data_IF_089215398935
#
_entry.id   IF_089215398935
#
_cell.length_a   1.000
_cell.length_b   1.000
_cell.length_c   1.000
_cell.angle_alpha   90.00
_cell.angle_beta   90.00
_cell.angle_gamma   90.00
#
_symmetry.space_group_name_H-M   'P 1'
#
loop_
_entity.id
_entity.type
_entity.pdbx_description
1 polymer ?
#
# COMPACT_ATOMS: atom_id res chain seq x y z
N UNK A 1 8.79 18.14 9.17
CA UNK A 1 9.15 17.07 10.15
C UNK A 1 10.68 16.54 9.24
N UNK A 2 11.68 16.59 10.01
CA UNK A 2 12.72 16.28 9.16
C UNK A 2 13.49 15.32 9.77
N UNK A 3 12.86 14.54 10.83
CA UNK A 3 14.07 13.55 11.63
C UNK A 3 13.25 11.88 11.35
N UNK A 4 14.70 11.44 10.99
CA UNK A 4 14.12 10.23 10.33
C UNK A 4 14.48 9.28 11.44
N UNK A 5 12.72 8.49 11.53
CA UNK A 5 13.21 7.35 12.39
C UNK A 5 13.55 6.61 12.07
N UNK A 6 13.91 5.70 13.07
CA UNK A 6 14.81 4.32 13.01
C UNK A 6 13.92 3.50 13.01
N UNK A 7 13.74 2.40 12.28
CA UNK A 7 12.99 1.30 11.91
C UNK A 7 13.22 0.55 13.42
N UNK A 8 12.00 -0.26 13.80
CA UNK A 8 12.26 -1.07 14.44
C UNK A 8 11.87 -2.40 14.12
N UNK A 9 12.80 -3.14 13.38
CA UNK A 9 12.46 -4.28 12.56
C UNK A 9 12.41 -5.95 13.28
N UNK A 10 11.39 -6.47 12.64
CA UNK A 10 10.95 -7.70 13.71
C UNK A 10 9.97 -8.35 12.73
N UNK A 11 10.32 -9.78 13.36
CA UNK A 11 9.20 -11.10 12.40
C UNK A 11 7.94 -10.65 12.41
N UNK A 12 6.93 -10.64 11.41
CA UNK A 12 5.60 -9.75 10.98
C UNK A 12 4.70 -11.13 10.78
N UNK A 13 3.67 -11.65 11.19
CA UNK A 13 3.15 -12.31 10.98
C UNK A 13 2.06 -11.33 9.88
N UNK A 14 1.73 -11.10 8.64
CA UNK A 14 1.29 -10.30 8.04
C UNK A 14 0.05 -10.44 8.45
N UNK A 15 -0.67 -11.20 8.05
CA UNK A 15 -1.80 -11.99 8.21
C UNK A 15 -2.71 -11.28 9.63
N UNK A 16 -1.90 -11.59 10.60
CA UNK A 16 -2.06 -11.15 11.89
C UNK A 16 -2.23 -9.84 12.22
N UNK A 17 -1.84 -8.97 11.35
CA UNK A 17 -1.36 -7.77 11.33
C UNK A 17 -2.56 -7.22 10.55
N UNK A 18 -2.90 -7.55 9.58
CA UNK A 18 -4.13 -7.29 8.83
C UNK A 18 -5.19 -7.21 9.28
N UNK A 19 -5.41 -8.68 9.93
CA UNK A 19 -6.63 -9.29 10.57
C UNK A 19 -6.91 -8.06 11.92
N UNK A 20 -5.88 -7.79 12.82
CA UNK A 20 -6.09 -7.10 13.76
C UNK A 20 -6.67 -6.11 13.27
N UNK A 21 -6.16 -5.16 12.47
CA UNK A 21 -6.49 -3.79 11.76
C UNK A 21 -7.93 -3.81 11.17
N UNK A 22 -8.88 -5.50 11.02
CA UNK A 22 -9.93 -5.17 10.19
C UNK A 22 -11.06 -4.28 10.57
N UNK A 23 -11.67 -4.31 12.17
CA UNK A 23 -12.31 -3.36 12.20
C UNK A 23 -12.01 -1.70 12.16
N UNK A 24 -10.91 -1.90 12.33
CA UNK A 24 -10.41 -0.03 12.07
C UNK A 24 -10.45 0.08 10.78
N UNK A 25 -10.02 -0.44 9.62
CA UNK A 25 -10.12 -0.49 8.16
C UNK A 25 -11.92 0.00 7.80
N UNK A 26 -12.94 -1.60 8.42
CA UNK A 26 -13.97 -1.39 7.92
C UNK A 26 -14.52 -0.04 8.75
N UNK A 27 -13.58 0.57 9.51
CA UNK A 27 -14.75 2.18 10.22
C UNK A 27 -14.26 3.19 9.29
N UNK A 28 -12.60 3.08 8.48
CA UNK A 28 -12.50 3.88 7.56
C UNK A 28 -12.90 3.57 6.44
N UNK A 29 -14.32 3.55 6.14
CA UNK A 29 -14.88 3.20 5.29
C UNK A 29 -16.12 3.28 5.23
N UNK A 30 -17.00 3.92 4.40
CA UNK A 30 -18.20 4.06 4.70
C UNK A 30 -19.10 2.94 4.29
N UNK A 31 -20.44 2.67 3.93
CA UNK A 31 -21.27 1.86 3.91
C UNK A 31 -21.32 1.16 2.28
N UNK A 32 -21.05 2.09 1.51
CA UNK A 32 -21.13 1.73 0.08
C UNK A 32 -19.85 1.48 -0.56
N UNK A 33 -19.00 0.88 0.81
CA UNK A 33 -17.62 0.21 0.09
C UNK A 33 -17.80 -1.04 0.37
N UNK A 34 -17.56 -2.09 -0.57
CA UNK A 34 -17.62 -3.43 0.00
C UNK A 34 -16.22 -3.63 0.60
N UNK A 35 -15.54 -4.19 1.88
CA UNK A 35 -14.28 -4.74 1.73
C UNK A 35 -13.82 -6.18 2.19
N UNK A 36 -13.16 -6.59 1.08
CA UNK A 36 -12.87 -7.58 1.20
C UNK A 36 -11.77 -7.89 1.23
N UNK A 37 -11.31 -8.98 2.22
CA UNK A 37 -9.40 -9.67 2.46
C UNK A 37 -9.62 -11.02 2.48
N UNK A 38 -8.61 -11.22 1.44
CA UNK A 38 -8.05 -12.46 0.53
C UNK A 38 -6.83 -12.73 1.08
N UNK A 39 -6.40 -13.52 2.08
CA UNK A 39 -4.83 -13.88 2.81
C UNK A 39 -4.44 -15.15 2.71
N UNK A 40 -3.26 -15.15 2.09
CA UNK A 40 -2.71 -16.10 1.85
C UNK A 40 -2.44 -17.40 3.27
N UNK A 41 -3.41 -18.70 3.44
CA UNK A 41 -3.20 -19.47 4.44
C UNK A 41 -1.40 -19.54 5.03
N UNK A 42 -0.87 -20.01 3.67
CA UNK A 42 0.04 -20.15 3.73
C UNK A 42 1.60 -19.35 4.17
N UNK A 43 1.56 -17.80 4.35
CA UNK A 43 1.90 -16.30 3.89
C UNK A 43 3.19 -16.79 4.93
N UNK A 44 4.08 -16.37 4.17
CA UNK A 44 5.80 -16.55 5.01
C UNK A 44 5.59 -15.45 6.22
N UNK A 45 6.69 -15.29 6.92
CA UNK A 45 6.95 -14.26 7.59
C UNK A 45 8.12 -13.06 7.08
N UNK A 46 7.11 -11.94 7.22
CA UNK A 46 7.82 -10.96 6.85
C UNK A 46 9.20 -9.98 7.83
N UNK A 47 10.22 -9.33 7.64
CA UNK A 47 10.71 -8.82 8.60
C UNK A 47 10.76 -7.17 8.45
N UNK A 48 9.99 -6.38 9.29
CA UNK A 48 9.48 -5.21 8.88
C UNK A 48 9.21 -4.49 10.40
N UNK A 49 8.90 -3.03 10.04
CA UNK A 49 8.50 -2.08 11.51
C UNK A 49 7.04 -2.63 11.21
N UNK A 50 6.25 -3.36 12.31
CA UNK A 50 4.82 -3.00 12.15
C UNK A 50 3.90 -2.44 12.58
N UNK A 51 4.34 -1.44 13.29
CA UNK A 51 4.27 0.51 13.18
C UNK A 51 3.95 0.88 11.98
N UNK A 52 5.17 1.24 11.32
CA UNK A 52 5.09 1.60 9.87
C UNK A 52 4.09 0.51 9.12
N UNK A 53 4.02 -0.34 8.84
CA UNK A 53 3.27 -1.24 7.82
C UNK A 53 1.62 -0.49 8.46
N UNK A 54 1.52 -0.83 9.63
CA UNK A 54 -0.24 -0.94 9.92
C UNK A 54 -0.42 1.09 9.33
N UNK A 55 0.38 1.80 9.55
CA UNK A 55 0.60 3.18 9.12
C UNK A 55 0.30 3.38 7.58
N UNK A 56 1.69 2.48 6.86
CA UNK A 56 1.27 2.36 5.58
C UNK A 56 -0.26 1.60 4.88
N UNK A 57 -0.51 0.51 5.69
CA UNK A 57 -1.84 0.01 5.54
C UNK A 57 -3.57 1.15 5.17
N UNK A 58 -3.14 1.54 6.29
CA UNK A 58 -4.57 2.72 6.90
C UNK A 58 -4.33 3.71 5.36
N UNK A 59 -3.01 4.05 5.63
CA UNK A 59 -2.86 5.30 4.52
C UNK A 59 -3.20 4.69 2.95
N UNK A 60 -2.95 3.38 2.58
CA UNK A 60 -3.07 3.00 1.24
C UNK A 60 -4.92 2.76 1.48
N UNK A 61 -5.39 2.55 2.47
CA UNK A 61 -6.91 2.08 2.23
C UNK A 61 -7.53 3.33 2.68
N UNK A 62 -7.46 4.66 3.30
CA UNK A 62 -7.43 5.78 3.01
C UNK A 62 -7.74 6.46 1.83
N UNK A 63 -6.96 6.56 1.15
CA UNK A 63 -6.59 6.55 -0.41
C UNK A 63 -7.54 5.89 -1.42
N UNK A 64 -7.92 4.79 -1.04
CA UNK A 64 -8.72 3.86 -2.15
C UNK A 64 -10.39 4.25 -1.09
N UNK A 65 -10.40 4.36 -0.48
CA UNK A 65 -11.86 5.11 -0.09
C UNK A 65 -11.74 6.52 -0.79
N UNK A 66 -11.26 6.94 -0.33
CA UNK A 66 -10.96 9.07 -1.51
C UNK A 66 -11.00 8.48 -3.00
N UNK A 67 -10.90 7.21 -3.55
CA UNK A 67 -10.61 6.94 -5.20
C UNK A 67 -12.55 6.83 -5.77
N UNK A 68 -12.83 6.58 -4.19
CA UNK A 68 -14.40 6.07 -4.61
C UNK A 68 -15.56 6.51 -3.36
N UNK A 69 -15.64 7.91 -4.04
CA UNK A 69 -16.29 8.70 -2.69
C UNK A 69 -17.64 8.40 -3.60
N UNK A 70 -18.43 7.89 -4.68
CA UNK A 70 -19.66 7.13 -4.57
C UNK A 70 -19.94 5.79 -3.94
N UNK A 71 -18.83 5.19 -3.46
CA UNK A 71 -19.05 3.27 -3.09
C UNK A 71 -17.91 2.76 -3.97
N UNK A 72 -17.99 1.25 -3.49
CA UNK A 72 -17.17 0.29 -4.72
C UNK A 72 -16.78 -0.63 -4.08
N UNK A 73 -15.71 -1.53 -4.47
CA UNK A 73 -14.96 -2.74 -3.74
C UNK A 73 -13.77 -2.33 -3.56
N UNK A 74 -13.51 -2.55 -2.62
CA UNK A 74 -11.89 -2.74 -1.87
C UNK A 74 -11.73 -3.81 -1.20
N UNK A 75 -10.24 -4.42 -2.04
CA UNK A 75 -9.94 -5.32 -1.89
C UNK A 75 -8.32 -6.01 -1.20
N UNK A 76 -8.05 -6.39 -0.11
CA UNK A 76 -6.62 -6.68 0.58
C UNK A 76 -6.49 -7.85 0.59
N UNK A 77 -5.18 -8.16 -0.12
CA UNK A 77 -4.62 -9.47 -0.18
C UNK A 77 -3.48 -9.49 0.10
N UNK A 78 -2.68 -10.38 0.94
CA UNK A 78 -1.51 -11.04 1.00
C UNK A 78 -1.30 -11.82 -0.01
N UNK A 79 0.11 -12.48 -0.44
CA UNK A 79 0.53 -13.50 -1.15
C UNK A 79 2.01 -13.23 -0.57
N UNK A 80 2.44 -14.72 -1.23
CA UNK A 80 3.92 -14.72 -1.38
C UNK A 80 4.67 -14.21 -2.80
N UNK A 81 5.26 -14.03 -3.26
CA UNK A 81 6.20 -13.56 -4.41
C UNK A 81 7.83 -13.97 -3.83
N UNK A 82 8.04 -14.54 -5.45
CA UNK A 82 9.78 -14.70 -6.07
C UNK A 82 10.02 -13.99 -6.52
N UNK A 83 10.42 -12.56 -6.34
CA UNK A 83 11.05 -11.82 -7.07
C UNK A 83 12.09 -12.25 -8.09
N UNK A 84 11.99 -12.13 -9.12
CA UNK A 84 13.65 -13.08 -9.76
C UNK A 84 14.57 -12.04 -10.65
N UNK A 85 15.61 -11.46 -10.87
CA UNK A 85 16.56 -10.60 -11.13
C UNK A 85 15.61 -10.35 -12.23
N UNK A 86 14.75 -10.77 -13.65
CA UNK A 86 14.40 -10.32 -14.30
C UNK A 86 13.22 -9.31 -13.81
N UNK A 87 13.29 -9.11 -13.23
CA UNK A 87 12.09 -7.96 -12.14
C UNK A 87 12.61 -7.05 -11.38
N UNK A 88 14.12 -7.66 -10.59
CA UNK A 88 14.73 -6.33 -9.55
C UNK A 88 15.80 -5.55 -10.24
N UNK A 89 16.28 -6.02 -11.71
CA UNK A 89 17.30 -5.25 -12.71
C UNK A 89 16.41 -3.77 -12.74
N UNK A 90 15.24 -4.02 -12.90
CA UNK A 90 14.71 -2.31 -13.44
C UNK A 90 14.64 -1.48 -11.76
N UNK A 91 14.94 -1.54 -10.52
CA UNK A 91 14.69 -1.11 -9.65
C UNK A 91 16.34 -1.07 -8.92
N UNK A 92 17.00 -0.04 -9.24
CA UNK A 92 18.18 0.23 -7.89
C UNK A 92 17.80 -0.67 -6.43
N UNK A 93 18.85 -1.24 -6.16
CA UNK A 93 18.68 -1.86 -4.52
C UNK A 93 17.61 -2.44 -4.24
N UNK A 94 16.70 -3.04 -4.78
CA UNK A 94 15.80 -4.24 -5.09
C UNK A 94 16.66 -5.48 -5.58
N UNK A 95 16.94 -6.45 -4.39
CA UNK A 95 17.76 -7.58 -5.04
C UNK A 95 16.46 -8.76 -4.91
N UNK A 96 16.94 -9.79 -6.14
CA UNK A 96 16.14 -10.77 -5.96
C UNK A 96 16.04 -11.79 -5.02
N UNK A 97 15.04 -12.50 -4.69
CA UNK A 97 14.26 -13.41 -3.35
C UNK A 97 12.81 -13.45 -3.09
N UNK A 98 12.65 -13.80 -2.08
CA UNK A 98 11.56 -14.25 -1.59
C UNK A 98 10.51 -12.74 -0.77
N UNK A 99 9.82 -12.79 -0.78
CA UNK A 99 9.06 -11.38 -0.55
C UNK A 99 7.64 -11.90 -0.24
N UNK A 100 6.87 -11.16 0.67
CA UNK A 100 5.51 -10.82 1.14
C UNK A 100 5.13 -9.92 0.45
N UNK A 101 4.05 -10.21 -0.60
CA UNK A 101 3.31 -9.04 -0.87
C UNK A 101 2.52 -8.67 -0.06
N UNK A 102 1.88 -7.48 -0.11
CA UNK A 102 0.19 -6.93 0.39
C UNK A 102 -0.27 -5.57 -0.69
N UNK A 103 -1.39 -6.26 -1.10
CA UNK A 103 -1.89 -5.27 -2.11
C UNK A 103 -3.14 -4.78 -1.65
N UNK A 104 -3.54 -3.64 -2.14
CA UNK A 104 -4.65 -3.10 -1.68
C UNK A 104 -4.81 -2.64 -3.17
N UNK A 105 -6.66 -3.40 -3.20
CA UNK A 105 -6.69 -2.50 -5.04
C UNK A 105 -8.57 -2.46 -4.61
N UNK A 106 -8.52 -1.32 -5.33
CA UNK A 106 -10.08 -0.56 -5.51
C UNK A 106 -10.73 -0.45 -6.97
N UNK A 107 -11.84 -0.17 -7.01
CA UNK A 107 -12.34 0.15 -8.30
C UNK A 107 -12.42 1.38 -8.50
N UNK A 108 -11.91 2.62 -7.88
CA UNK A 108 -12.37 3.71 -7.60
C UNK A 108 -12.04 4.73 -9.28
N UNK A 109 -11.33 5.27 -9.24
CA UNK A 109 -11.67 6.75 -10.27
C UNK A 109 -10.23 6.57 -11.35
N UNK A 110 -9.28 5.53 -10.42
CA UNK A 110 -8.04 5.33 -11.21
C UNK A 110 -7.22 6.55 -11.45
N UNK A 111 -5.61 6.73 -11.87
CA UNK A 111 -5.15 7.24 -12.21
C UNK A 111 -4.46 7.67 -13.41
N UNK A 112 -4.63 8.88 -14.30
CA UNK A 112 -3.79 9.08 -15.21
C UNK A 112 -2.45 9.06 -15.07
N UNK A 113 -1.52 8.08 -16.09
CA UNK A 113 0.21 7.94 -15.65
C UNK A 113 0.61 9.42 -15.67
N UNK A 114 0.36 10.43 -15.98
CA UNK A 114 0.70 11.77 -15.46
C UNK A 114 0.57 12.13 -13.77
N UNK A 115 -0.76 11.52 -13.18
CA UNK A 115 -0.36 11.26 -11.36
C UNK A 115 0.41 10.05 -11.32
N UNK A 116 0.77 9.32 -12.33
CA UNK A 116 1.26 7.65 -11.35
C UNK A 116 2.58 8.20 -11.27
N UNK A 117 2.89 8.96 -12.42
CA UNK A 117 4.78 8.83 -12.40
C UNK A 117 5.31 10.07 -11.48
N UNK A 118 4.06 10.98 -10.52
CA UNK A 118 4.49 11.68 -9.57
C UNK A 118 3.64 11.03 -7.94
N UNK A 119 3.16 9.91 -7.86
CA UNK A 119 2.06 9.69 -6.82
C UNK A 119 2.92 9.56 -5.53
N UNK A 120 4.27 9.05 -6.06
CA UNK A 120 5.55 9.30 -4.59
C UNK A 120 6.03 10.61 -4.55
N UNK A 121 5.40 11.67 -4.92
CA UNK A 121 6.30 12.73 -4.57
C UNK A 121 5.27 13.35 -3.16
N UNK A 122 6.39 13.46 -2.26
CA UNK A 122 6.22 13.92 -1.58
C UNK A 122 4.82 15.45 -1.42
N UNK A 123 4.16 15.77 -0.87
CA UNK A 123 3.13 16.39 -1.21
C UNK A 123 2.09 16.56 -2.18
N UNK A 124 2.27 15.78 -2.91
CA UNK A 124 1.86 15.68 -4.45
C UNK A 124 0.18 15.09 -3.91
N UNK A 125 -0.51 15.89 -4.53
CA UNK A 125 -2.09 15.19 -4.24
C UNK A 125 -3.02 15.82 -5.41
N UNK A 126 -4.19 15.09 -5.64
CA UNK A 126 -5.03 15.42 -6.53
C UNK A 126 -6.36 15.81 -4.95
N UNK A 127 -6.57 15.53 -4.17
CA UNK A 127 -6.94 15.90 -3.46
C UNK A 127 -7.65 17.26 -3.24
N UNK A 128 -8.70 18.56 -2.88
CA UNK A 128 -9.01 19.58 -3.00
C UNK A 128 -8.43 20.10 -2.28
N UNK A 129 -7.71 21.09 -1.88
CA UNK A 129 -6.94 22.35 -0.51
C UNK A 129 -6.99 21.78 0.98
N UNK A 130 -6.77 21.54 1.92
CA UNK A 130 -7.20 20.75 3.04
C UNK A 130 -7.67 19.38 3.33
N UNK A 131 -7.70 18.71 1.89
CA UNK A 131 -8.25 17.17 2.20
C UNK A 131 -7.07 16.19 2.03
N UNK A 132 -5.50 16.84 1.65
CA UNK A 132 -4.90 15.84 1.72
C UNK A 132 -3.58 16.52 1.74
N UNK A 133 -2.27 15.71 2.15
CA UNK A 133 -0.90 16.59 2.60
C UNK A 133 -0.30 16.18 1.44
N UNK A 134 -0.28 14.86 0.50
CA UNK A 134 0.29 14.64 -0.83
C UNK A 134 1.49 13.85 0.18
N UNK A 135 1.10 13.37 1.36
CA UNK A 135 2.70 12.61 2.26
C UNK A 135 1.98 10.59 2.49
N UNK A 136 1.02 10.79 1.91
CA UNK A 136 0.76 9.31 2.25
C UNK A 136 1.54 8.01 1.53
N UNK A 137 1.62 8.41 -0.15
CA UNK A 137 2.38 7.54 -0.80
C UNK A 137 3.51 7.63 -0.95
N UNK A 138 4.55 9.17 -0.50
CA UNK A 138 5.29 9.09 -0.53
C UNK A 138 6.14 8.45 0.71
N UNK A 139 5.37 8.74 2.15
CA UNK A 139 6.15 8.03 2.77
C UNK A 139 5.83 6.49 3.40
N UNK A 140 5.01 5.84 2.32
CA UNK A 140 4.90 4.41 2.07
C UNK A 140 5.63 3.69 1.27
N UNK A 141 5.92 4.74 0.04
CA UNK A 141 7.72 4.68 -0.83
C UNK A 141 8.93 4.55 0.16
N UNK A 142 8.91 5.68 0.72
CA UNK A 142 10.20 5.88 2.27
C UNK A 142 10.18 4.46 3.12
N UNK A 143 9.03 4.21 3.72
CA UNK A 143 9.04 2.98 4.45
C UNK A 143 9.43 1.80 3.51
N UNK A 144 9.18 1.26 2.38
CA UNK A 144 9.35 0.35 1.64
C UNK A 144 10.82 0.41 1.33
N UNK A 145 11.34 1.51 0.50
CA UNK A 145 12.84 1.48 0.58
C UNK A 145 13.95 0.95 1.87
N UNK A 146 13.62 1.39 3.29
CA UNK A 146 13.73 1.30 4.42
C UNK A 146 14.03 -0.26 4.90
N UNK A 147 12.53 -0.77 4.59
CA UNK A 147 12.28 -2.37 4.83
C UNK A 147 13.14 -3.20 3.51
N UNK A 148 13.93 -2.27 2.82
CA UNK A 148 14.76 -3.45 1.52
C UNK A 148 13.69 -3.82 0.52
N UNK A 149 12.48 -3.43 0.47
CA UNK A 149 10.94 -3.82 -0.07
C UNK A 149 10.77 -2.93 -1.45
N UNK A 150 9.78 -2.93 -1.85
CA UNK A 150 9.33 -2.61 -2.98
C UNK A 150 7.85 -1.75 -3.03
N UNK A 151 7.66 -0.77 -4.25
CA UNK A 151 6.09 -0.41 -4.12
C UNK A 151 5.68 -0.38 -5.52
N UNK A 152 4.96 -0.85 -6.24
CA UNK A 152 4.59 -0.45 -7.16
C UNK A 152 2.83 0.03 -7.28
N UNK A 153 2.36 0.67 -8.26
CA UNK A 153 0.78 1.10 -9.08
C UNK A 153 0.66 0.71 -10.06
N UNK A 154 -0.74 0.05 -10.17
CA UNK A 154 -1.11 -0.28 -11.44
C UNK A 154 -2.98 0.42 -11.63
N UNK A 155 -2.94 1.37 -12.32
CA UNK A 155 -3.94 1.96 -12.30
C UNK A 155 -4.49 2.69 -13.36
N UNK A 156 -5.68 2.33 -13.64
CA UNK A 156 -6.11 3.41 -15.44
C UNK A 156 -7.80 4.04 -14.94
N UNK A 157 -7.66 4.86 -15.67
CA UNK A 157 -8.60 6.10 -15.21
C UNK A 157 -10.38 5.07 -15.29
N UNK A 158 -10.81 5.16 -14.69
CA UNK A 158 -12.57 4.66 -14.38
C UNK A 158 -12.51 3.63 -13.97
N UNK A 159 -11.00 2.26 -13.83
CA UNK A 159 -11.14 0.95 -13.85
C UNK A 159 -10.62 0.98 -12.36
N UNK A 160 -9.69 1.85 -11.52
CA UNK A 160 -9.23 1.43 -10.78
C UNK A 160 -8.08 1.34 -9.91
N UNK A 161 -7.25 1.28 -9.08
CA UNK A 161 -5.97 1.51 -8.83
C UNK A 161 -5.49 -0.02 -7.53
N UNK A 162 -4.26 -0.62 -8.36
CA UNK A 162 -3.84 -1.62 -7.15
C UNK A 162 -2.37 -0.82 -6.86
N UNK A 163 -2.48 -0.72 -5.65
CA UNK A 163 -0.69 -0.61 -4.88
C UNK A 163 -0.37 -1.96 -4.27
N UNK A 164 0.68 -2.17 -5.00
CA UNK A 164 1.42 -3.58 -4.12
C UNK A 164 2.79 -3.27 -3.23
N UNK A 165 2.53 -3.49 -2.31
CA UNK A 165 3.82 -3.03 -1.42
C UNK A 165 4.57 -4.75 -1.35
N UNK A 166 5.80 -4.35 -1.23
CA UNK A 166 6.65 -6.17 -1.19
C UNK A 166 7.63 -6.03 0.02
#
# INVERSE_FOLDING_TARGET
FSRRQSLDSKAVQMNSLVLSMGELLQRSLNESIQFEMRLDEKLWVAEADPNQLESALLNLVINARDAMPEGGKLVVETSNQVLHREFTVAYPNLEPGDYVMLSVTDNGCGMPQSVISRAFDPFFTTKPIGQGTGLGLSMIYGFSKQSRGHVSIDSEVDQGTTVRLY
#
